data_IF_891815399180
#
_entry.id   IF_891815399180
#
_cell.length_a   1.000
_cell.length_b   1.000
_cell.length_c   1.000
_cell.angle_alpha   90.00
_cell.angle_beta   90.00
_cell.angle_gamma   90.00
#
_symmetry.space_group_name_H-M   'P 1'
#
loop_
_entity.id
_entity.type
_entity.pdbx_description
1 polymer ?
#
# COMPACT_ATOMS: atom_id res chain seq x y z
N UNK A 1 11.47 -18.24 -23.29
CA UNK A 1 10.39 -17.71 -22.59
C UNK A 1 9.50 -17.83 -23.55
N UNK A 2 8.20 -17.75 -23.10
CA UNK A 2 6.76 -18.27 -24.16
C UNK A 2 5.84 -16.79 -23.91
N UNK A 3 5.70 -16.81 -24.85
CA UNK A 3 4.47 -15.40 -25.01
C UNK A 3 2.84 -16.01 -24.13
N UNK A 4 2.62 -15.21 -23.14
CA UNK A 4 1.26 -15.41 -22.68
C UNK A 4 0.04 -14.34 -23.41
N UNK A 5 -0.76 -14.86 -24.36
CA UNK A 5 -1.74 -14.16 -24.88
C UNK A 5 -2.77 -14.25 -23.99
N UNK A 6 -2.99 -13.06 -23.24
CA UNK A 6 -4.36 -12.90 -22.25
C UNK A 6 -5.45 -12.18 -23.19
N UNK A 7 -6.32 -13.28 -22.72
CA UNK A 7 -7.37 -12.59 -23.51
C UNK A 7 -8.49 -11.42 -21.89
N UNK A 8 -8.73 -10.99 -22.20
CA UNK A 8 -9.33 -9.63 -21.12
C UNK A 8 -10.97 -9.81 -21.87
N UNK A 9 -12.26 -9.41 -21.17
CA UNK A 9 -13.17 -9.87 -21.42
C UNK A 9 -13.55 -8.81 -22.34
N UNK A 10 -14.11 -9.18 -23.50
CA UNK A 10 -14.20 -8.03 -24.72
C UNK A 10 -15.19 -6.99 -24.18
N UNK A 11 -16.03 -6.78 -23.60
CA UNK A 11 -16.57 -5.41 -22.83
C UNK A 11 -16.42 -4.60 -22.18
N UNK A 12 -14.75 -4.88 -22.38
CA UNK A 12 -14.20 -4.16 -21.26
C UNK A 12 -13.15 -3.29 -22.02
N UNK A 13 -13.40 -2.13 -22.71
CA UNK A 13 -12.15 -1.26 -23.46
C UNK A 13 -11.14 -0.73 -22.66
N UNK A 14 -9.85 -1.46 -22.72
CA UNK A 14 -8.71 -1.18 -21.66
C UNK A 14 -7.60 -1.17 -22.90
N UNK A 15 -6.83 -0.19 -23.06
CA UNK A 15 -5.51 0.31 -23.67
C UNK A 15 -4.52 -0.77 -23.26
N UNK A 16 -3.31 -0.77 -23.91
CA UNK A 16 -1.96 -1.22 -23.72
C UNK A 16 -1.41 -0.11 -22.59
N UNK A 17 -2.06 1.01 -22.76
CA UNK A 17 -1.14 2.29 -21.62
C UNK A 17 -2.22 1.81 -20.11
N UNK A 18 -3.20 1.83 -20.07
CA UNK A 18 -3.79 1.38 -19.04
C UNK A 18 -3.45 0.37 -18.15
N UNK A 19 -2.92 -0.78 -19.07
CA UNK A 19 -2.47 -1.84 -18.22
C UNK A 19 -0.83 -1.64 -18.05
N UNK A 20 -0.32 -0.93 -18.64
CA UNK A 20 1.13 -0.53 -18.09
C UNK A 20 0.75 0.47 -16.50
N UNK A 21 -0.31 1.57 -16.91
CA UNK A 21 -0.05 2.31 -15.41
C UNK A 21 -1.00 1.41 -14.28
N UNK A 22 -1.93 0.52 -14.63
CA UNK A 22 -2.07 -0.29 -13.27
C UNK A 22 -1.36 -1.08 -13.23
N UNK A 23 -0.25 -1.65 -14.05
CA UNK A 23 1.21 -2.25 -13.58
C UNK A 23 2.19 -1.78 -12.55
N UNK A 24 2.65 -0.24 -13.11
CA UNK A 24 3.61 1.15 -11.62
C UNK A 24 2.56 1.16 -11.34
N UNK A 25 1.11 1.31 -10.91
CA UNK A 25 0.75 1.82 -9.65
C UNK A 25 0.41 0.40 -8.54
N UNK A 26 0.58 -0.30 -8.88
CA UNK A 26 0.44 -1.88 -8.08
C UNK A 26 1.77 -2.23 -7.94
N UNK A 27 2.69 -1.60 -8.77
CA UNK A 27 4.09 -1.90 -8.15
C UNK A 27 4.13 -0.80 -6.92
N UNK A 28 3.73 0.26 -7.35
CA UNK A 28 3.98 1.32 -6.27
C UNK A 28 3.52 1.14 -4.94
N UNK A 29 2.06 0.51 -4.57
CA UNK A 29 1.55 0.31 -3.45
C UNK A 29 2.84 -1.14 -3.14
N UNK A 30 2.76 -1.93 -4.02
CA UNK A 30 3.61 -3.26 -3.46
C UNK A 30 5.14 -2.40 -3.25
N UNK A 31 6.04 -2.22 -3.64
CA UNK A 31 7.19 -1.49 -2.83
C UNK A 31 6.93 -0.49 -1.55
N UNK A 32 6.49 -0.01 -1.26
CA UNK A 32 5.96 0.89 -0.32
C UNK A 32 5.53 -0.45 0.65
N UNK A 33 4.76 -1.09 0.65
CA UNK A 33 3.95 -2.28 1.65
C UNK A 33 5.54 -2.94 2.63
N UNK A 34 6.48 -2.98 1.02
CA UNK A 34 7.87 -3.64 1.78
C UNK A 34 8.35 -2.74 2.16
N UNK A 35 9.14 -1.42 2.27
CA UNK A 35 9.49 -0.49 3.17
C UNK A 35 8.86 -0.67 4.46
N UNK A 36 7.85 -0.76 4.38
CA UNK A 36 7.40 -0.85 5.66
C UNK A 36 7.19 -1.98 6.33
N UNK A 37 7.13 -3.08 5.62
CA UNK A 37 7.83 -4.44 6.17
C UNK A 37 9.19 -4.31 6.90
N UNK A 38 9.98 -3.56 6.23
CA UNK A 38 11.12 -3.98 6.47
C UNK A 38 11.21 -3.10 7.98
N UNK A 39 10.35 -1.54 7.90
CA UNK A 39 10.38 -1.29 9.67
C UNK A 39 9.92 -2.20 10.81
N UNK A 40 8.92 -2.68 10.30
CA UNK A 40 8.15 -3.49 11.13
C UNK A 40 9.29 -4.73 11.62
N UNK A 41 10.07 -5.43 10.85
CA UNK A 41 10.93 -6.61 11.24
C UNK A 41 12.16 -5.67 11.65
N UNK A 42 12.34 -4.44 11.23
CA UNK A 42 13.65 -3.78 12.43
C UNK A 42 13.15 -3.21 13.90
N UNK A 43 11.64 -2.94 13.95
CA UNK A 43 11.15 -2.58 15.57
C UNK A 43 11.25 -4.04 16.18
N UNK A 44 10.28 -4.97 15.46
CA UNK A 44 10.08 -6.33 16.17
C UNK A 44 11.63 -7.13 16.82
N UNK A 45 12.54 -6.47 15.86
CA UNK A 45 14.02 -7.19 16.23
C UNK A 45 14.53 -6.51 17.42
N UNK A 46 14.00 -5.67 17.92
CA UNK A 46 14.64 -4.83 19.53
C UNK A 46 14.32 -5.76 20.47
N UNK A 47 15.02 -5.93 21.03
CA UNK A 47 14.78 -6.65 22.57
C UNK A 47 13.70 -5.40 23.82
N UNK A 48 14.24 -4.15 23.53
CA UNK A 48 13.57 -3.04 24.52
C UNK A 48 13.10 -1.85 23.33
N UNK A 49 11.82 -2.87 22.61
CA UNK A 49 11.10 -1.47 22.41
C UNK A 49 10.30 -0.65 23.30
N UNK A 50 10.64 0.61 22.76
CA UNK A 50 9.96 1.95 23.99
C UNK A 50 8.19 2.09 23.55
N UNK A 51 7.82 2.37 24.33
CA UNK A 51 6.14 2.51 24.39
C UNK A 51 5.55 2.86 22.90
N UNK A 52 6.83 4.52 22.73
CA UNK A 52 6.46 4.85 21.29
C UNK A 52 7.04 4.57 20.51
N UNK A 53 7.49 3.73 20.10
CA UNK A 53 8.09 2.66 19.22
C UNK A 53 7.18 1.60 18.72
N UNK A 54 6.62 1.25 19.70
CA UNK A 54 5.12 0.19 19.67
C UNK A 54 4.37 0.74 19.39
N UNK A 55 4.06 2.06 19.02
CA UNK A 55 2.76 2.90 19.24
C UNK A 55 2.82 3.26 17.62
N UNK A 56 3.69 3.53 17.29
CA UNK A 56 4.65 4.00 15.48
C UNK A 56 4.12 2.65 15.12
N UNK A 57 4.35 1.53 15.38
CA UNK A 57 4.84 -0.03 14.58
C UNK A 57 3.41 -0.52 14.53
N UNK A 58 2.56 -0.10 15.45
CA UNK A 58 0.77 -0.38 15.53
C UNK A 58 0.75 -1.96 15.72
N UNK A 59 -0.32 -2.60 15.75
CA UNK A 59 -1.19 -3.89 16.81
C UNK A 59 -0.98 -4.94 15.28
N UNK A 60 -0.85 -5.89 15.71
CA UNK A 60 -1.22 -7.42 14.91
C UNK A 60 -0.40 -7.18 13.30
N UNK A 61 -0.72 -7.91 12.55
CA UNK A 61 0.04 -8.51 11.34
C UNK A 61 -1.36 -8.13 10.33
N UNK A 62 -0.40 -7.63 9.13
CA UNK A 62 -1.81 -7.24 7.94
C UNK A 62 -1.99 -8.54 7.13
N UNK A 63 -3.17 -8.74 7.15
CA UNK A 63 -3.43 -9.80 6.33
C UNK A 63 -4.08 -9.33 4.63
N UNK A 64 -5.04 -10.25 4.05
CA UNK A 64 -5.79 -9.99 2.84
C UNK A 64 -6.68 -9.08 3.30
N UNK A 65 -6.82 -7.82 2.57
CA UNK A 65 -7.72 -6.79 2.68
C UNK A 65 -9.19 -7.13 2.06
N UNK A 66 -9.75 -6.53 2.48
CA UNK A 66 -11.23 -7.20 2.48
C UNK A 66 -11.71 -6.05 1.63
N UNK A 67 -11.59 -5.71 -0.06
CA UNK A 67 -12.07 -4.80 -0.85
C UNK A 67 -13.21 -4.63 -0.76
N UNK A 68 -14.15 -5.59 -0.79
CA UNK A 68 -16.28 -5.55 -0.95
C UNK A 68 -16.61 -4.98 -0.29
N UNK A 69 -16.38 -5.11 1.05
CA UNK A 69 -16.86 -4.27 2.42
C UNK A 69 -16.00 -3.04 3.20
N UNK A 70 -14.97 -3.55 2.99
CA UNK A 70 -13.38 -2.49 3.45
C UNK A 70 -13.75 -1.05 2.75
N UNK A 71 -13.01 -0.29 3.69
CA UNK A 71 -12.60 0.84 3.23
C UNK A 71 -11.58 1.44 4.24
N UNK A 72 -10.71 2.33 3.25
CA UNK A 72 -9.62 2.90 3.70
C UNK A 72 -9.80 4.48 4.20
N UNK A 73 -9.26 5.41 4.87
CA UNK A 73 -9.09 6.15 5.09
C UNK A 73 -8.13 7.40 5.55
N UNK A 74 -8.16 8.88 4.97
CA UNK A 74 -6.64 9.46 5.47
C UNK A 74 -7.09 9.44 6.81
N UNK A 75 -5.61 9.39 7.89
CA UNK A 75 -5.57 9.83 9.37
C UNK A 75 -4.29 10.64 9.26
N UNK A 76 -4.43 11.46 10.16
CA UNK A 76 -3.37 11.99 10.44
C UNK A 76 -2.18 11.25 10.55
N UNK A 77 -0.85 12.21 10.41
CA UNK A 77 0.60 11.58 10.02
C UNK A 77 0.76 11.65 11.64
N UNK A 78 0.42 11.93 12.44
CA UNK A 78 0.10 11.82 14.09
C UNK A 78 0.06 10.38 14.60
N UNK A 79 -1.15 10.29 13.70
CA UNK A 79 -1.66 8.86 14.72
C UNK A 79 -1.22 7.71 13.46
N UNK A 80 -0.98 7.79 12.25
CA UNK A 80 -0.68 6.52 11.30
C UNK A 80 0.26 5.90 11.73
N UNK A 81 0.30 4.40 11.63
CA UNK A 81 1.11 3.33 12.31
C UNK A 81 1.52 2.93 10.81
N UNK A 82 2.88 2.49 11.40
CA UNK A 82 3.28 1.53 10.06
C UNK A 82 2.72 0.42 10.14
N UNK A 83 1.65 -0.53 10.60
CA UNK A 83 0.78 -2.01 10.11
C UNK A 83 -0.32 -0.89 8.97
N UNK A 84 -1.10 -0.24 9.93
CA UNK A 84 -2.18 0.76 9.54
C UNK A 84 -1.98 0.77 8.01
N UNK A 85 -0.74 1.76 7.99
CA UNK A 85 -0.01 2.34 6.61
C UNK A 85 0.04 1.06 5.74
N UNK A 86 0.22 0.23 6.12
CA UNK A 86 0.74 -1.35 5.30
C UNK A 86 -0.86 -1.95 4.34
N UNK A 87 -1.65 -1.33 5.81
CA UNK A 87 -3.06 -2.48 5.15
C UNK A 87 -3.53 -1.63 4.21
N UNK A 88 -3.30 -0.13 4.09
CA UNK A 88 -3.88 0.46 3.00
C UNK A 88 -2.94 0.49 1.55
N UNK A 89 -1.94 0.28 1.86
CA UNK A 89 -1.42 -0.08 0.65
C UNK A 89 -1.77 -1.46 -0.08
N UNK A 90 -1.86 -2.25 0.37
CA UNK A 90 -2.45 -4.03 0.57
C UNK A 90 -3.37 -3.48 -0.15
N UNK A 91 -4.76 -2.50 0.42
CA UNK A 91 -6.07 -2.46 0.05
C UNK A 91 -5.90 -1.73 -1.29
N UNK A 92 -5.33 -0.94 -1.67
CA UNK A 92 -5.00 -0.22 -2.73
C UNK A 92 -4.45 -0.88 -4.33
N UNK A 93 -3.59 -1.86 -3.60
CA UNK A 93 -3.11 -2.99 -4.46
C UNK A 93 -3.88 -3.95 -5.20
N UNK A 94 -5.07 -4.19 -4.42
CA UNK A 94 -5.97 -5.60 -4.46
C UNK A 94 -7.18 -4.95 -5.48
N UNK A 95 -7.37 -3.37 -4.91
CA UNK A 95 -8.34 -2.59 -5.85
C UNK A 95 -7.59 -1.98 -7.38
N UNK A 96 -6.33 -1.49 -7.16
CA UNK A 96 -5.64 -1.69 -8.91
C UNK A 96 -5.55 -3.18 -9.45
N UNK A 97 -5.31 -4.42 -9.09
CA UNK A 97 -5.45 -5.51 -9.41
C UNK A 97 -6.84 -5.90 -9.99
N UNK A 98 -8.01 -5.50 -9.68
CA UNK A 98 -9.46 -5.84 -9.48
C UNK A 98 -9.87 -5.22 -10.58
N UNK A 99 -9.09 -3.82 -10.87
CA UNK A 99 -9.57 -2.58 -11.92
C UNK A 99 -9.72 -3.19 -13.52
N UNK A 100 -10.81 -4.22 -14.12
CA UNK A 100 -11.02 -4.47 -15.14
C UNK A 100 -10.76 -3.35 -16.22
N UNK A 101 -10.81 -1.87 -16.09
CA UNK A 101 -10.67 -1.12 -17.04
C UNK A 101 -9.59 0.12 -16.51
N UNK A 102 -8.90 1.42 -16.71
CA UNK A 102 -8.85 2.85 -16.67
C UNK A 102 -8.58 2.86 -15.24
N UNK A 103 -7.68 2.74 -14.38
CA UNK A 103 -7.65 3.13 -12.95
C UNK A 103 -8.34 5.03 -12.82
N UNK A 104 -9.26 4.94 -11.69
CA UNK A 104 -9.87 6.27 -11.80
C UNK A 104 -8.65 7.59 -11.16
N UNK A 105 -8.90 8.50 -11.52
CA UNK A 105 -8.09 9.88 -11.26
C UNK A 105 -8.27 9.43 -10.00
N UNK A 106 -8.82 9.55 -9.08
CA UNK A 106 -9.12 9.77 -7.17
C UNK A 106 -8.61 8.56 -7.10
N UNK A 107 -8.52 7.06 -7.64
CA UNK A 107 -7.50 6.54 -6.90
C UNK A 107 -6.27 6.38 -6.81
N UNK A 108 -5.62 7.04 -8.00
CA UNK A 108 -4.27 7.57 -7.97
C UNK A 108 -4.01 8.88 -7.26
N UNK A 109 -5.05 10.01 -6.58
CA UNK A 109 -4.70 10.66 -5.96
C UNK A 109 -4.54 10.08 -4.64
N UNK A 110 -5.46 8.99 -4.50
CA UNK A 110 -5.77 8.31 -3.25
C UNK A 110 -3.94 8.06 -2.65
N UNK A 111 -3.73 7.14 -3.75
CA UNK A 111 -1.93 6.94 -3.62
C UNK A 111 -0.98 7.98 -3.40
N UNK A 112 -1.58 8.92 -4.25
CA UNK A 112 -0.22 10.28 -3.51
C UNK A 112 -0.25 10.68 -2.16
N UNK A 113 -1.23 10.88 -1.69
CA UNK A 113 -1.98 10.71 -0.34
C UNK A 113 -1.12 9.89 0.68
N UNK A 114 -0.97 8.40 -0.10
CA UNK A 114 -0.24 7.35 0.54
C UNK A 114 0.87 7.11 1.17
N UNK A 115 1.64 7.83 -0.62
CA UNK A 115 3.17 7.73 -0.47
C UNK A 115 3.50 9.09 0.57
N UNK A 116 2.77 10.01 0.16
CA UNK A 116 3.20 11.44 1.44
C UNK A 116 3.04 10.75 2.78
N UNK A 117 1.94 9.79 3.82
CA UNK A 117 2.05 9.35 4.47
C UNK A 117 3.39 8.58 4.82
N UNK A 118 3.60 7.91 3.65
CA UNK A 118 4.83 6.76 3.96
C UNK A 118 6.12 7.45 4.56
N UNK A 119 6.23 8.81 3.50
CA UNK A 119 7.41 9.55 3.87
C UNK A 119 7.46 9.88 5.14
N UNK A 120 6.43 10.52 5.65
CA UNK A 120 5.79 11.23 7.28
C UNK A 120 5.92 10.33 8.18
N UNK A 121 5.66 8.48 8.09
CA UNK A 121 6.28 7.51 8.82
C UNK A 121 7.14 7.37 8.75
N UNK A 122 8.27 7.28 7.75
CA UNK A 122 9.79 6.94 7.63
C UNK A 122 10.48 8.26 8.37
N UNK A 123 10.03 9.82 8.18
CA UNK A 123 10.50 10.71 8.96
C UNK A 123 9.94 10.42 10.42
N UNK A 124 9.10 9.99 10.96
CA UNK A 124 9.44 9.42 12.30
C UNK A 124 9.28 8.55 13.13
N UNK A 125 10.22 7.68 12.28
CA UNK A 125 11.24 6.47 12.55
C UNK A 125 12.17 6.37 12.32
N UNK A 126 13.21 7.31 11.56
CA UNK A 126 14.60 8.22 11.55
C UNK A 126 14.11 8.85 13.22
N UNK A 127 13.59 9.17 13.63
CA UNK A 127 13.62 9.58 15.01
C UNK A 127 14.41 8.96 16.05
N UNK A 128 14.18 7.03 15.65
CA UNK A 128 14.50 6.24 16.97
C UNK A 128 15.43 5.23 16.21
N UNK A 129 16.17 5.88 15.11
CA UNK A 129 17.39 4.98 14.75
C UNK A 129 18.55 6.19 14.68
#
# INVERSE_FOLDING_TARGET
ERTLHVQLDPRVDVSDADLVMQRELSKVCYDSYHQLQDIVEAIDSRSNATDELNKLRGRGAVGDPDIMYGSIRQTPIEEETVVGLQHKFLFVLKLFQSADGKISTQAIEGLELLKASLEGVKARWEKFN
#
